data_IF_866896755627
#
_entry.id   IF_866896755627
#
_cell.length_a   1.000
_cell.length_b   1.000
_cell.length_c   1.000
_cell.angle_alpha   90.00
_cell.angle_beta   90.00
_cell.angle_gamma   90.00
#
_symmetry.space_group_name_H-M   'P 1'
#
loop_
_entity.id
_entity.type
_entity.pdbx_description
1 polymer ?
#
# COMPACT_ATOMS: atom_id res chain seq x y z
N UNK A 1 -40.36 32.91 10.06
CA UNK A 1 -39.01 33.01 9.27
C UNK A 1 -38.36 32.07 8.44
N UNK A 2 -39.15 32.27 6.88
CA UNK A 2 -39.18 30.97 6.33
C UNK A 2 -38.05 29.46 6.01
N UNK A 3 -38.23 28.79 6.55
CA UNK A 3 -37.08 27.91 6.47
C UNK A 3 -37.42 27.27 5.41
N UNK A 4 -36.45 28.05 4.39
CA UNK A 4 -36.70 26.85 2.63
C UNK A 4 -35.72 25.82 2.78
N UNK A 5 -37.26 24.73 2.65
CA UNK A 5 -36.72 23.27 2.31
C UNK A 5 -35.62 22.95 0.74
N UNK A 6 -34.40 22.56 1.18
CA UNK A 6 -33.81 22.30 -0.18
C UNK A 6 -34.53 20.49 -0.46
N UNK A 7 -35.59 20.54 -1.04
CA UNK A 7 -35.83 19.49 -1.73
C UNK A 7 -35.18 19.25 -3.42
N UNK A 8 -34.93 18.27 -3.84
CA UNK A 8 -35.02 17.97 -4.97
C UNK A 8 -33.48 18.06 -5.58
N UNK A 9 -32.83 17.45 -5.54
CA UNK A 9 -32.22 16.51 -6.27
C UNK A 9 -31.47 15.06 -6.15
N UNK A 10 -32.20 14.41 -5.82
CA UNK A 10 -32.05 12.73 -5.93
C UNK A 10 -32.44 12.63 -7.30
N UNK A 11 -30.88 12.54 -8.47
CA UNK A 11 -31.24 11.74 -9.58
C UNK A 11 -32.66 10.21 -9.43
N UNK A 12 -32.92 10.08 -10.36
CA UNK A 12 -33.79 8.90 -10.13
C UNK A 12 -33.28 7.61 -9.66
N UNK A 13 -32.84 6.52 -8.89
CA UNK A 13 -32.28 5.59 -8.65
C UNK A 13 -31.64 4.63 -9.37
N UNK A 14 -31.02 4.30 -10.51
CA UNK A 14 -30.79 3.58 -11.61
C UNK A 14 -30.67 2.38 -10.81
N UNK A 15 -31.56 1.71 -10.06
CA UNK A 15 -30.76 0.50 -10.09
C UNK A 15 -30.58 -0.32 -11.19
N UNK A 16 -29.41 -0.83 -11.39
CA UNK A 16 -28.95 -1.75 -12.49
C UNK A 16 -29.26 -3.07 -12.31
N UNK A 17 -29.92 -3.69 -13.35
CA UNK A 17 -30.36 -4.93 -13.33
C UNK A 17 -29.18 -5.47 -13.37
N UNK A 18 -28.81 -6.81 -12.84
CA UNK A 18 -27.94 -7.95 -12.43
C UNK A 18 -27.33 -7.88 -13.70
N UNK A 19 -27.83 -8.04 -14.89
CA UNK A 19 -27.42 -8.29 -16.26
C UNK A 19 -27.05 -7.01 -16.58
N UNK A 20 -27.27 -5.32 -16.99
CA UNK A 20 -27.12 -4.20 -16.82
C UNK A 20 -25.04 -3.68 -16.33
N UNK A 21 -25.17 -4.86 -14.54
CA UNK A 21 -23.97 -5.06 -13.86
C UNK A 21 -23.00 -5.84 -14.82
N UNK A 22 -23.28 -6.71 -14.95
CA UNK A 22 -22.53 -7.74 -15.69
C UNK A 22 -21.60 -7.21 -17.03
N UNK A 23 -22.54 -6.66 -17.96
CA UNK A 23 -22.57 -5.91 -19.15
C UNK A 23 -21.22 -4.94 -18.73
N UNK A 24 -21.56 -3.91 -17.66
CA UNK A 24 -20.88 -2.82 -17.13
C UNK A 24 -19.27 -3.60 -16.85
N UNK A 25 -19.44 -4.48 -15.75
CA UNK A 25 -17.79 -5.29 -15.59
C UNK A 25 -17.37 -5.92 -16.58
N UNK A 26 -17.78 -6.44 -17.75
CA UNK A 26 -17.26 -7.29 -19.33
C UNK A 26 -16.76 -5.77 -19.70
N UNK A 27 -17.51 -4.60 -19.84
CA UNK A 27 -16.65 -3.89 -20.89
C UNK A 27 -15.46 -2.90 -19.45
N UNK A 28 -15.53 -2.73 -18.40
CA UNK A 28 -14.33 -2.61 -17.82
C UNK A 28 -13.13 -3.71 -18.00
N UNK A 29 -13.45 -4.59 -18.03
CA UNK A 29 -12.45 -5.50 -18.14
C UNK A 29 -12.25 -5.57 -19.72
N UNK A 30 -12.71 -5.42 -20.57
CA UNK A 30 -12.04 -5.39 -22.18
C UNK A 30 -11.43 -4.28 -21.90
N UNK A 31 -11.76 -2.72 -21.41
CA UNK A 31 -11.11 -1.64 -21.57
C UNK A 31 -9.34 -1.97 -20.54
N UNK A 32 -9.79 -2.13 -19.41
CA UNK A 32 -8.61 -3.05 -18.58
C UNK A 32 -7.40 -3.88 -19.51
N UNK A 33 -8.00 -5.29 -20.37
CA UNK A 33 -7.41 -5.50 -21.05
C UNK A 33 -6.93 -4.86 -22.48
N UNK A 34 -7.45 -4.11 -23.18
CA UNK A 34 -6.52 -3.31 -23.84
C UNK A 34 -5.52 -2.45 -23.57
N UNK A 35 -5.48 -2.18 -22.32
CA UNK A 35 -4.11 -1.59 -21.65
C UNK A 35 -3.02 -2.51 -21.40
N UNK A 36 -3.81 -3.54 -20.80
CA UNK A 36 -2.82 -5.07 -20.73
C UNK A 36 -1.85 -5.21 -22.01
N UNK A 37 -2.93 -5.10 -23.61
CA UNK A 37 -2.24 -5.81 -24.16
C UNK A 37 -1.21 -4.33 -24.97
N UNK A 38 -1.18 -3.14 -24.60
CA UNK A 38 0.00 -2.26 -25.01
C UNK A 38 0.94 -2.75 -24.22
N UNK A 39 1.03 -3.45 -23.37
CA UNK A 39 2.16 -3.50 -22.61
C UNK A 39 2.88 -5.08 -23.09
N UNK A 40 4.23 -5.44 -22.75
CA UNK A 40 4.95 -6.61 -23.18
C UNK A 40 4.52 -7.85 -22.33
N UNK A 41 3.53 -8.47 -23.33
CA UNK A 41 2.54 -9.58 -22.95
C UNK A 41 3.28 -11.16 -23.83
N UNK A 42 3.19 -11.80 -22.98
CA UNK A 42 3.39 -13.74 -23.27
C UNK A 42 2.27 -14.17 -22.76
N UNK A 43 1.37 -14.84 -24.25
CA UNK A 43 0.32 -15.37 -23.65
C UNK A 43 0.64 -16.72 -24.12
N UNK A 44 0.42 -17.87 -23.09
CA UNK A 44 0.21 -19.21 -23.13
C UNK A 44 -1.40 -19.42 -23.70
N UNK A 45 -1.86 -20.06 -24.44
CA UNK A 45 -2.82 -21.07 -24.73
C UNK A 45 -2.76 -22.29 -24.84
N UNK A 46 -3.31 -23.01 -24.35
CA UNK A 46 -3.31 -24.52 -24.14
C UNK A 46 -5.07 -25.07 -24.90
N UNK A 47 -4.92 -25.61 -26.47
CA UNK A 47 -6.48 -25.85 -26.33
C UNK A 47 -7.43 -24.99 -26.53
N UNK A 48 -7.08 -23.92 -27.48
CA UNK A 48 -7.81 -22.60 -27.83
C UNK A 48 -7.95 -22.01 -27.16
N UNK A 49 -8.19 -21.78 -25.57
CA UNK A 49 -8.16 -20.88 -24.36
C UNK A 49 -6.86 -20.28 -23.96
N UNK A 50 -7.39 -19.44 -24.18
CA UNK A 50 -5.94 -18.36 -22.97
C UNK A 50 -5.90 -18.68 -21.61
N UNK A 51 -4.98 -19.24 -21.08
CA UNK A 51 -4.87 -19.84 -19.93
C UNK A 51 -3.90 -18.98 -19.21
N UNK A 52 -3.04 -18.48 -19.48
CA UNK A 52 -2.06 -17.01 -18.79
C UNK A 52 -1.82 -15.87 -19.56
N UNK A 53 -1.75 -14.78 -19.37
CA UNK A 53 -1.59 -13.85 -19.91
C UNK A 53 -0.22 -13.07 -18.97
N UNK A 54 0.89 -13.39 -18.85
CA UNK A 54 2.10 -12.67 -18.25
C UNK A 54 2.78 -11.57 -18.54
N UNK A 55 2.99 -10.23 -18.16
CA UNK A 55 4.35 -10.24 -18.66
C UNK A 55 5.76 -10.42 -18.75
N UNK A 56 6.42 -11.27 -19.37
CA UNK A 56 7.67 -11.99 -19.59
C UNK A 56 8.43 -11.09 -18.46
N UNK A 57 8.96 -10.20 -18.98
CA UNK A 57 10.40 -9.42 -18.06
C UNK A 57 9.58 -9.04 -16.68
N UNK A 58 8.85 -8.85 -16.68
CA UNK A 58 8.19 -8.34 -14.79
C UNK A 58 8.63 -9.88 -14.28
N UNK A 59 7.84 -10.62 -14.54
CA UNK A 59 8.16 -11.99 -14.24
C UNK A 59 9.10 -12.80 -13.66
N UNK A 60 10.13 -13.13 -14.86
CA UNK A 60 11.42 -13.56 -14.95
C UNK A 60 12.05 -12.76 -14.14
N UNK A 61 12.24 -11.32 -14.56
CA UNK A 61 13.28 -10.67 -13.64
C UNK A 61 12.37 -10.32 -11.94
N UNK A 62 11.54 -10.30 -11.77
CA UNK A 62 10.51 -11.06 -9.91
C UNK A 62 11.57 -11.85 -9.36
N UNK A 63 10.94 -12.94 -10.40
CA UNK A 63 11.38 -14.02 -9.63
C UNK A 63 12.98 -14.65 -9.79
N UNK A 64 13.76 -13.87 -10.52
CA UNK A 64 15.12 -14.05 -10.85
C UNK A 64 15.75 -13.58 -9.44
N UNK A 65 15.01 -12.28 -9.06
CA UNK A 65 15.91 -11.82 -8.10
C UNK A 65 15.92 -12.08 -6.75
N UNK A 66 14.24 -12.79 -6.72
CA UNK A 66 13.62 -13.41 -5.52
C UNK A 66 14.73 -14.84 -4.88
N UNK A 67 14.77 -15.24 -5.76
CA UNK A 67 15.64 -16.59 -6.16
C UNK A 67 16.99 -16.62 -6.17
N UNK A 68 17.62 -15.24 -6.78
CA UNK A 68 19.07 -14.97 -6.06
C UNK A 68 19.16 -14.64 -4.69
N UNK A 69 18.07 -13.95 -4.23
CA UNK A 69 18.38 -13.51 -2.83
C UNK A 69 18.53 -14.70 -1.71
N UNK A 70 17.39 -15.65 -2.26
CA UNK A 70 17.14 -16.47 -0.78
C UNK A 70 18.34 -17.88 -1.56
N UNK A 71 18.82 -17.79 -2.54
CA UNK A 71 19.70 -18.62 -2.60
C UNK A 71 21.27 -18.43 -2.11
N UNK A 72 21.23 -16.81 -2.33
CA UNK A 72 22.94 -16.14 -1.53
C UNK A 72 22.67 -16.15 -0.27
N UNK A 73 21.13 -16.37 0.59
CA UNK A 73 21.17 -16.27 1.81
C UNK A 73 21.46 -17.85 2.49
N UNK A 74 21.06 -18.47 1.82
CA UNK A 74 20.86 -20.13 2.27
C UNK A 74 22.62 -21.19 1.10
N UNK A 75 23.37 -20.26 0.44
CA UNK A 75 24.83 -20.92 0.81
C UNK A 75 25.66 -20.10 1.28
N UNK A 76 25.35 -18.78 1.74
CA UNK A 76 26.32 -17.99 1.97
C UNK A 76 25.70 -17.27 3.15
N UNK A 77 25.41 -17.66 4.26
CA UNK A 77 24.26 -16.93 5.51
C UNK A 77 25.37 -15.70 6.21
N UNK A 78 26.64 -15.70 6.33
CA UNK A 78 27.37 -14.86 7.10
C UNK A 78 27.94 -13.64 5.92
N UNK A 79 27.84 -14.03 4.76
CA UNK A 79 28.19 -12.73 4.16
C UNK A 79 26.83 -12.18 3.68
N UNK A 80 26.14 -12.95 3.84
CA UNK A 80 24.44 -12.04 3.49
C UNK A 80 24.35 -11.43 4.96
N UNK A 81 24.07 -11.92 5.63
CA UNK A 81 24.05 -10.54 6.87
C UNK A 81 25.37 -10.13 7.39
N UNK A 82 26.36 -9.93 6.82
CA UNK A 82 27.29 -8.48 6.79
C UNK A 82 27.02 -7.72 6.00
N UNK A 83 26.66 -7.95 4.77
CA UNK A 83 26.33 -7.10 3.77
C UNK A 83 24.80 -6.07 3.63
N UNK A 84 23.37 -6.85 4.42
CA UNK A 84 22.98 -6.43 5.41
C UNK A 84 23.00 -5.68 5.93
N UNK A 85 24.14 -5.94 7.07
CA UNK A 85 24.41 -4.97 8.53
C UNK A 85 24.73 -4.02 8.18
N UNK A 86 25.99 -3.97 6.97
CA UNK A 86 26.84 -2.80 6.52
C UNK A 86 25.49 -1.56 5.17
N UNK A 87 24.54 -2.53 4.80
CA UNK A 87 23.91 -1.88 3.71
C UNK A 87 22.37 -1.11 4.00
N UNK A 88 21.45 -1.87 4.58
CA UNK A 88 20.41 -1.93 5.29
C UNK A 88 20.22 -1.41 6.52
N UNK A 89 21.19 -1.93 7.60
CA UNK A 89 21.16 -1.52 8.89
C UNK A 89 21.71 -0.20 9.27
N UNK A 90 22.81 -0.10 8.96
CA UNK A 90 23.76 1.54 8.90
C UNK A 90 23.80 2.38 7.91
N UNK A 91 24.20 2.20 6.86
CA UNK A 91 24.15 3.05 5.68
C UNK A 91 22.67 3.70 5.30
N UNK A 92 21.61 2.93 4.97
CA UNK A 92 20.14 3.58 4.90
C UNK A 92 19.89 4.62 5.96
N UNK A 93 19.84 4.20 7.28
CA UNK A 93 19.28 4.77 8.40
C UNK A 93 20.25 6.20 8.71
N UNK A 94 21.67 6.26 8.34
CA UNK A 94 22.23 6.95 8.76
C UNK A 94 22.46 8.02 7.51
N UNK A 95 21.91 7.85 6.44
CA UNK A 95 21.62 8.81 5.18
C UNK A 95 20.41 9.07 4.82
N UNK A 96 19.05 8.43 4.86
CA UNK A 96 18.31 8.45 4.23
C UNK A 96 16.76 8.71 5.11
N UNK A 97 17.39 8.69 6.65
CA UNK A 97 15.93 8.70 7.53
C UNK A 97 15.39 9.81 7.38
N UNK A 98 15.69 11.47 7.32
CA UNK A 98 15.25 11.96 6.93
C UNK A 98 14.23 12.02 5.79
N UNK A 99 15.07 11.16 4.63
CA UNK A 99 13.75 11.03 3.29
C UNK A 99 12.36 10.36 3.96
N UNK A 100 12.41 9.18 4.68
CA UNK A 100 11.42 8.89 5.77
C UNK A 100 10.13 9.39 6.09
N UNK A 101 11.27 10.33 6.80
CA UNK A 101 10.62 11.03 7.75
C UNK A 101 9.46 12.25 7.01
N UNK A 102 10.40 12.55 6.06
CA UNK A 102 9.86 13.81 5.31
C UNK A 102 8.72 13.47 4.57
N UNK A 103 8.82 12.16 3.57
CA UNK A 103 7.94 11.39 2.90
C UNK A 103 6.82 11.11 3.14
N UNK A 104 6.93 10.50 4.78
CA UNK A 104 5.86 10.43 5.64
C UNK A 104 4.58 11.96 6.06
N UNK A 105 5.60 12.73 6.42
CA UNK A 105 4.99 14.22 7.12
C UNK A 105 3.99 14.59 5.58
N UNK A 106 4.97 14.56 4.38
CA UNK A 106 4.30 15.04 3.62
C UNK A 106 3.01 14.57 3.29
N UNK A 107 2.80 13.42 3.22
CA UNK A 107 2.01 12.52 2.68
C UNK A 107 0.62 12.51 3.48
N UNK A 108 1.00 12.93 4.95
CA UNK A 108 -0.34 13.13 6.06
C UNK A 108 -0.69 14.40 5.84
N UNK A 109 0.04 15.60 5.37
CA UNK A 109 -0.46 16.90 5.37
C UNK A 109 -1.25 16.54 4.09
N UNK A 110 -0.63 15.92 2.84
CA UNK A 110 -1.86 16.41 1.57
C UNK A 110 -3.04 15.39 1.64
N UNK A 111 -3.22 14.10 2.76
CA UNK A 111 -4.47 13.13 2.57
C UNK A 111 -4.89 14.26 3.30
N UNK A 112 -4.86 14.79 4.69
CA UNK A 112 -5.26 15.36 5.39
C UNK A 112 -5.83 17.05 4.38
N UNK A 113 -4.83 17.65 3.64
CA UNK A 113 -5.36 18.81 2.71
C UNK A 113 -6.37 17.90 1.50
N UNK A 114 -6.38 16.94 1.31
CA UNK A 114 -7.09 16.39 0.12
C UNK A 114 -8.50 16.32 0.75
N UNK A 115 -8.73 15.84 1.99
CA UNK A 115 -10.21 15.34 2.24
C UNK A 115 -10.69 16.41 3.83
N UNK A 116 -10.04 17.13 3.84
CA UNK A 116 -10.17 18.40 4.79
C UNK A 116 -10.90 19.79 3.86
N UNK A 117 -9.68 19.86 3.11
CA UNK A 117 -10.01 21.49 2.46
C UNK A 117 -10.31 21.19 1.20
N UNK A 118 -9.99 20.03 0.57
CA UNK A 118 -9.99 20.68 -0.99
C UNK A 118 -11.62 19.67 -1.37
N UNK A 119 -11.65 20.14 -2.85
CA UNK A 119 -13.24 19.35 -3.03
C UNK A 119 -12.76 18.03 -3.67
N UNK A 120 -11.62 17.94 -3.62
CA UNK A 120 -11.42 16.12 -4.23
C UNK A 120 -11.41 15.02 -3.11
N UNK A 121 -11.75 15.63 -2.08
CA UNK A 121 -12.41 14.93 -0.97
C UNK A 121 -13.74 14.27 -1.54
N UNK A 122 -14.58 14.32 -1.88
CA UNK A 122 -15.77 14.24 -2.12
C UNK A 122 -15.74 13.40 -3.35
N UNK A 123 -14.98 12.89 -4.21
CA UNK A 123 -14.70 12.43 -5.36
C UNK A 123 -14.92 10.43 -4.83
N UNK A 124 -16.33 10.01 -5.44
CA UNK A 124 -16.52 9.06 -5.45
C UNK A 124 -14.83 7.86 -5.62
N UNK A 125 -14.62 6.92 -5.89
CA UNK A 125 -13.72 6.15 -6.27
C UNK A 125 -14.48 4.94 -6.80
N UNK A 126 -14.77 5.56 -7.94
CA UNK A 126 -15.42 5.05 -8.83
C UNK A 126 -16.31 6.14 -9.55
N UNK A 127 -17.52 5.30 -10.84
CA UNK A 127 -18.54 6.41 -11.55
C UNK A 127 -19.26 6.91 -10.55
N UNK A 128 -19.40 7.99 -10.74
CA UNK A 128 -20.46 9.53 -10.07
C UNK A 128 -21.55 8.37 -9.86
N UNK A 129 -22.26 7.62 -10.77
CA UNK A 129 -23.63 6.68 -10.43
C UNK A 129 -23.66 5.63 -9.82
N UNK A 130 -22.43 5.05 -9.15
CA UNK A 130 -22.31 4.42 -8.31
C UNK A 130 -22.32 4.24 -6.61
N UNK A 131 -22.55 2.88 -6.22
CA UNK A 131 -22.69 2.94 -5.17
C UNK A 131 -21.56 1.79 -4.28
N UNK A 132 -21.63 1.85 -3.14
CA UNK A 132 -20.78 1.14 -2.39
C UNK A 132 -20.83 -0.48 -2.80
N UNK A 133 -20.08 -1.28 -2.80
CA UNK A 133 -20.48 -2.78 -3.08
C UNK A 133 -21.07 -3.46 -1.74
N UNK A 134 -20.21 -3.14 -0.55
CA UNK A 134 -20.41 -3.61 0.35
C UNK A 134 -20.51 -2.34 1.50
N UNK A 135 -21.41 -3.15 2.63
CA UNK A 135 -21.89 -1.91 3.95
C UNK A 135 -21.13 -1.23 4.65
N UNK A 136 -21.21 -0.40 5.21
CA UNK A 136 -20.16 -0.03 5.98
C UNK A 136 -18.94 -0.53 7.10
N UNK A 137 -20.05 -1.60 7.30
CA UNK A 137 -19.89 -2.45 8.77
C UNK A 137 -18.90 -3.50 8.46
N UNK A 138 -19.39 -3.95 6.86
CA UNK A 138 -18.84 -5.09 6.52
C UNK A 138 -17.44 -4.53 5.86
N UNK A 139 -17.11 -3.44 5.36
CA UNK A 139 -16.22 -2.72 4.61
C UNK A 139 -15.36 -2.41 5.78
N UNK A 140 -15.80 -1.96 7.17
CA UNK A 140 -15.22 -1.59 8.18
C UNK A 140 -14.13 -2.83 8.96
N UNK A 141 -15.05 -4.44 8.73
CA UNK A 141 -14.41 -5.57 9.54
C UNK A 141 -13.68 -6.07 8.24
N UNK A 142 -13.45 -5.79 6.92
CA UNK A 142 -12.57 -6.14 6.08
C UNK A 142 -10.86 -5.01 6.39
N UNK A 143 -11.20 -4.38 6.50
CA UNK A 143 -9.77 -3.55 7.22
C UNK A 143 -8.94 -4.56 8.22
N UNK A 144 -9.91 -4.94 9.16
CA UNK A 144 -9.32 -5.62 10.20
C UNK A 144 -8.62 -6.84 9.95
N UNK A 145 -9.58 -7.81 9.10
CA UNK A 145 -8.70 -8.65 8.33
C UNK A 145 -7.75 -8.92 7.51
N UNK A 146 -7.40 -7.21 6.79
CA UNK A 146 -6.18 -7.76 5.75
C UNK A 146 -5.34 -7.26 6.48
N UNK A 147 -4.40 -8.03 6.63
CA UNK A 147 -2.61 -8.26 6.70
C UNK A 147 -2.22 -7.55 7.62
N UNK A 148 -2.73 -6.83 8.70
CA UNK A 148 -1.70 -6.05 9.61
C UNK A 148 -1.80 -7.38 10.85
N UNK A 149 -2.32 -8.17 11.07
CA UNK A 149 -2.48 -9.05 12.45
C UNK A 149 -0.95 -9.49 13.00
N UNK A 150 -0.15 -10.02 12.15
CA UNK A 150 1.60 -10.66 12.84
C UNK A 150 2.31 -9.66 13.26
N UNK A 151 2.39 -8.34 12.81
CA UNK A 151 2.95 -7.27 12.93
C UNK A 151 2.17 -6.56 15.06
N UNK A 152 1.29 -6.77 14.68
CA UNK A 152 0.57 -6.05 15.74
C UNK A 152 0.44 -7.26 16.69
N UNK A 153 0.03 -8.36 16.33
CA UNK A 153 0.56 -9.19 17.77
C UNK A 153 1.75 -9.30 18.32
N UNK A 154 2.78 -9.29 17.16
CA UNK A 154 4.28 -9.33 17.85
C UNK A 154 5.22 -7.98 18.24
N UNK A 155 4.13 -6.99 17.65
CA UNK A 155 4.68 -5.26 18.56
C UNK A 155 4.37 -4.84 19.14
N UNK A 156 2.89 -4.90 19.65
CA UNK A 156 2.02 -4.40 20.62
C UNK A 156 2.30 -4.53 21.65
N UNK A 157 3.49 -5.82 22.34
CA UNK A 157 3.94 -6.07 23.37
C UNK A 157 5.23 -5.69 23.36
N UNK A 158 5.77 -6.07 22.29
CA UNK A 158 7.31 -6.56 22.24
C UNK A 158 7.84 -4.64 22.01
N UNK A 159 7.05 -3.82 21.15
CA UNK A 159 7.60 -1.94 21.22
C UNK A 159 7.57 -1.63 22.18
N UNK A 160 6.38 -1.23 23.11
CA UNK A 160 6.50 -0.36 24.30
C UNK A 160 6.98 -0.51 25.18
N UNK A 161 7.16 -2.28 25.18
CA UNK A 161 8.36 -3.03 26.13
C UNK A 161 9.96 -1.96 25.93
N UNK A 162 10.19 -2.18 24.42
CA UNK A 162 11.43 -2.04 24.02
C UNK A 162 11.80 -0.40 24.47
N UNK A 163 10.70 0.31 24.04
CA UNK A 163 10.81 1.61 24.60
C UNK A 163 11.13 2.21 26.28
N UNK A 164 10.18 1.15 26.72
CA UNK A 164 10.35 1.21 28.29
C UNK A 164 11.21 1.27 28.96
N UNK A 165 12.26 0.60 28.27
CA UNK A 165 13.33 -0.18 29.01
C UNK A 165 14.41 0.99 28.07
N UNK A 166 14.39 2.10 27.63
CA UNK A 166 15.22 2.67 27.07
C UNK A 166 15.91 2.63 25.86
N UNK A 167 15.00 1.66 24.96
CA UNK A 167 16.04 1.42 24.12
C UNK A 167 15.09 2.17 22.81
N UNK A 168 15.45 2.22 21.63
CA UNK A 168 15.14 3.07 20.75
C UNK A 168 14.49 4.38 21.19
N UNK A 169 14.75 4.95 22.26
CA UNK A 169 14.68 6.25 22.66
C UNK A 169 14.39 7.43 21.67
N UNK A 170 14.09 8.31 22.00
CA UNK A 170 14.31 9.26 20.21
C UNK A 170 15.19 10.22 21.15
N UNK A 171 15.53 10.71 20.31
CA UNK A 171 16.84 11.81 20.51
C UNK A 171 16.13 12.77 21.22
N UNK A 172 15.11 13.33 20.82
CA UNK A 172 14.34 14.32 21.73
C UNK A 172 14.07 14.09 23.54
N UNK A 173 14.29 12.87 23.57
CA UNK A 173 13.88 12.15 24.67
C UNK A 173 15.33 12.27 25.90
N UNK A 174 16.42 11.38 24.60
CA UNK A 174 17.78 11.12 25.33
C UNK A 174 18.33 11.82 26.23
N UNK A 175 17.83 13.31 26.94
CA UNK A 175 18.41 13.75 28.21
C UNK A 175 17.49 12.58 29.38
N UNK A 176 16.12 12.58 29.23
CA UNK A 176 15.82 11.58 29.94
C UNK A 176 16.30 10.17 30.83
N UNK A 177 17.43 10.23 31.33
CA UNK A 177 17.97 9.19 31.64
C UNK A 177 16.20 8.16 32.39
N UNK A 178 16.37 6.90 31.34
CA UNK A 178 15.22 6.30 31.65
C UNK A 178 16.25 5.27 33.10
N UNK A 179 15.86 4.84 33.89
CA UNK A 179 16.74 4.43 34.98
C UNK A 179 15.67 4.80 36.00
N UNK A 180 14.47 4.50 35.79
CA UNK A 180 13.01 4.66 36.74
C UNK A 180 12.12 4.21 36.64
N UNK A 181 11.47 2.81 37.18
CA UNK A 181 9.98 2.02 37.19
C UNK A 181 8.99 3.27 37.01
N UNK A 182 9.08 4.52 36.50
CA UNK A 182 8.29 5.78 36.17
C UNK A 182 7.37 5.76 35.48
N UNK A 183 6.13 5.91 35.88
CA UNK A 183 5.21 6.17 35.21
C UNK A 183 5.15 7.09 33.82
N UNK A 184 6.03 7.84 33.88
CA UNK A 184 6.09 9.24 33.11
C UNK A 184 6.91 8.41 31.36
N UNK A 185 7.63 7.18 31.33
CA UNK A 185 8.92 6.50 30.62
C UNK A 185 7.66 5.70 30.30
N UNK A 186 6.95 5.04 31.09
CA UNK A 186 5.66 3.59 30.43
C UNK A 186 4.41 5.10 29.31
N UNK A 187 4.36 5.80 29.78
CA UNK A 187 3.52 6.67 28.59
C UNK A 187 4.34 7.06 27.79
N UNK A 188 5.57 7.84 27.53
CA UNK A 188 6.43 8.19 26.53
C UNK A 188 6.40 6.65 25.69
N UNK A 189 6.53 5.66 26.45
CA UNK A 189 6.89 4.80 25.32
C UNK A 189 5.42 4.19 24.54
N UNK A 190 4.55 4.34 25.38
CA UNK A 190 3.14 3.95 24.52
C UNK A 190 2.85 5.18 23.55
N UNK A 191 2.78 6.27 23.53
CA UNK A 191 3.44 7.29 22.49
C UNK A 191 3.80 7.31 21.03
N UNK A 192 5.04 6.75 21.67
CA UNK A 192 6.28 5.89 20.81
C UNK A 192 5.26 4.97 20.08
N UNK A 193 5.03 4.01 20.36
CA UNK A 193 4.24 2.69 19.77
C UNK A 193 2.78 3.61 19.04
N UNK A 194 2.39 4.31 19.94
CA UNK A 194 1.31 4.88 19.02
C UNK A 194 1.58 5.93 17.95
N UNK A 195 2.54 6.52 17.90
CA UNK A 195 3.21 7.15 16.68
C UNK A 195 3.14 5.83 15.06
N UNK A 196 4.27 5.13 15.69
CA UNK A 196 4.12 3.92 14.40
C UNK A 196 2.89 3.23 13.89
N UNK A 197 2.39 2.83 14.93
CA UNK A 197 1.22 1.84 14.43
C UNK A 197 -0.45 2.74 15.02
N UNK A 198 -0.75 4.00 15.10
CA UNK A 198 -1.80 4.82 14.97
C UNK A 198 -1.98 5.37 13.32
N UNK A 199 -2.02 6.99 13.44
CA UNK A 199 -2.17 7.43 11.94
C UNK A 199 -1.53 7.24 10.91
N UNK A 200 -0.34 7.41 11.21
CA UNK A 200 0.97 7.66 10.68
C UNK A 200 1.69 6.11 9.92
N UNK A 201 1.22 5.27 10.56
CA UNK A 201 1.30 3.40 9.91
C UNK A 201 0.35 3.52 8.54
N UNK A 202 -0.63 4.11 8.73
CA UNK A 202 -2.34 4.13 7.97
C UNK A 202 -1.72 5.20 6.26
N UNK A 203 -1.16 5.82 6.67
CA UNK A 203 -0.32 6.58 5.34
C UNK A 203 -0.27 6.19 4.17
N UNK A 204 0.65 5.26 4.45
CA UNK A 204 1.37 4.66 2.89
C UNK A 204 0.42 3.76 1.85
N UNK A 205 -0.98 2.96 3.20
CA UNK A 205 -1.92 2.21 2.98
C UNK A 205 -2.82 3.16 2.44
N UNK A 206 -2.94 4.09 2.65
CA UNK A 206 -4.15 4.95 2.35
C UNK A 206 -3.94 5.86 0.84
N UNK A 207 -2.35 6.25 0.76
CA UNK A 207 -2.14 6.97 -0.29
C UNK A 207 -2.01 6.07 -1.24
N UNK A 208 -1.94 5.16 -1.58
CA UNK A 208 -1.63 4.00 -2.56
C UNK A 208 -2.46 3.26 -2.96
N UNK A 209 -3.73 3.04 -1.75
CA UNK A 209 -4.90 2.76 -1.83
C UNK A 209 -5.70 3.44 -2.78
N UNK A 210 -5.87 4.80 -2.14
CA UNK A 210 -6.71 5.86 -3.02
C UNK A 210 -6.10 5.96 -4.36
N UNK A 211 -4.92 5.96 -4.52
CA UNK A 211 -4.46 6.27 -6.16
C UNK A 211 -4.53 5.16 -6.87
N UNK A 212 -4.14 4.11 -6.63
CA UNK A 212 -4.92 2.61 -7.21
C UNK A 212 -6.24 2.54 -7.61
N UNK A 213 -7.16 2.92 -6.26
CA UNK A 213 -8.52 2.70 -6.67
C UNK A 213 -9.20 3.71 -7.67
N UNK A 214 -8.41 5.03 -7.60
CA UNK A 214 -8.87 6.20 -8.80
C UNK A 214 -8.36 5.76 -10.09
N UNK A 215 -7.20 5.15 -10.23
CA UNK A 215 -6.79 4.68 -11.62
C UNK A 215 -7.59 3.69 -11.95
N UNK A 216 -7.62 2.53 -11.00
CA UNK A 216 -8.64 1.47 -11.60
C UNK A 216 -9.89 1.76 -11.68
N UNK A 217 -11.05 1.93 -10.77
CA UNK A 217 -12.24 2.22 -10.81
C UNK A 217 -12.42 3.44 -11.55
N UNK A 218 -12.03 4.38 -11.32
CA UNK A 218 -12.49 5.69 -11.73
C UNK A 218 -12.14 5.68 -12.98
N UNK A 219 -10.96 5.31 -13.03
CA UNK A 219 -10.36 5.52 -14.74
C UNK A 219 -10.40 4.72 -15.82
N UNK A 220 -10.32 3.36 -15.34
CA UNK A 220 -10.76 2.11 -16.31
C UNK A 220 -8.95 1.59 -16.52
N UNK A 221 -8.23 1.81 -15.79
CA UNK A 221 -6.59 1.32 -16.02
C UNK A 221 -6.66 -0.15 -15.05
N UNK A 222 -6.09 -1.26 -15.73
CA UNK A 222 -5.45 -2.13 -14.60
C UNK A 222 -4.80 -2.05 -12.94
N UNK A 223 -5.53 -2.89 -12.28
CA UNK A 223 -5.25 -2.72 -11.24
C UNK A 223 -3.56 -3.12 -10.74
N UNK A 224 -3.20 -2.01 -11.13
CA UNK A 224 -1.58 -2.10 -10.95
C UNK A 224 -0.59 -1.34 -10.76
N UNK A 225 0.80 -1.45 -10.09
CA UNK A 225 0.96 -0.15 -9.46
C UNK A 225 1.99 0.74 -10.68
N UNK A 226 2.13 0.39 -12.16
CA UNK A 226 2.67 1.00 -13.16
C UNK A 226 1.41 1.92 -13.22
N UNK A 227 0.33 2.29 -13.45
CA UNK A 227 -0.66 3.06 -13.72
C UNK A 227 -0.94 4.14 -12.74
N UNK A 228 -0.42 3.82 -11.55
CA UNK A 228 -0.26 5.06 -10.58
C UNK A 228 0.62 6.23 -11.20
N UNK A 229 1.58 5.72 -11.86
CA UNK A 229 2.28 6.72 -12.43
C UNK A 229 2.41 7.29 -13.86
N UNK A 230 0.84 6.72 -14.79
CA UNK A 230 0.68 7.24 -15.79
C UNK A 230 0.14 8.85 -15.85
N UNK A 231 -0.21 9.32 -14.81
CA UNK A 231 -0.60 11.12 -14.68
C UNK A 231 0.48 12.00 -15.04
N UNK A 232 2.13 11.44 -14.56
CA UNK A 232 3.44 12.04 -14.52
C UNK A 232 4.25 11.36 -15.94
N UNK A 233 4.24 10.27 -15.92
CA UNK A 233 5.42 9.33 -17.04
C UNK A 233 4.16 9.12 -18.33
N UNK A 234 2.58 9.38 -18.12
CA UNK A 234 2.28 9.19 -19.57
C UNK A 234 2.14 7.77 -20.36
N UNK A 235 2.31 7.59 -21.62
CA UNK A 235 2.21 6.00 -22.09
C UNK A 235 3.86 5.45 -22.15
N UNK A 236 4.65 5.82 -21.58
CA UNK A 236 5.64 4.96 -20.55
C UNK A 236 5.54 4.17 -19.58
N UNK A 237 4.33 4.04 -19.17
CA UNK A 237 3.84 2.77 -18.45
C UNK A 237 4.19 1.64 -19.14
N UNK A 238 3.65 1.92 -20.51
CA UNK A 238 3.50 0.67 -20.98
C UNK A 238 4.89 -0.21 -21.82
N UNK A 239 5.96 0.56 -21.09
CA UNK A 239 7.21 0.01 -21.51
C UNK A 239 8.07 -0.48 -20.22
N UNK A 240 9.63 0.10 -20.44
CA UNK A 240 10.69 -0.34 -19.51
C UNK A 240 9.95 0.18 -18.20
N UNK A 241 10.15 1.33 -18.45
CA UNK A 241 9.49 2.34 -16.96
C UNK A 241 8.25 1.68 -15.85
N UNK A 242 7.04 1.47 -16.63
CA UNK A 242 6.22 0.66 -16.22
C UNK A 242 6.56 -0.88 -15.35
N UNK A 243 7.55 -1.54 -16.41
CA UNK A 243 7.87 -3.23 -15.66
C UNK A 243 8.67 -2.61 -14.72
N UNK A 244 9.78 -1.62 -14.78
CA UNK A 244 10.81 -1.55 -13.32
C UNK A 244 9.58 -1.45 -12.26
N UNK A 245 8.61 -0.15 -12.27
CA UNK A 245 7.57 0.00 -11.22
C UNK A 245 7.17 -1.31 -10.48
N UNK A 246 6.74 -2.25 -11.44
CA UNK A 246 5.93 -3.66 -11.22
C UNK A 246 6.88 -4.51 -10.56
N UNK A 247 8.10 -4.78 -10.83
CA UNK A 247 9.27 -5.64 -10.34
C UNK A 247 9.64 -4.92 -9.43
N UNK A 248 9.84 -3.37 -9.20
CA UNK A 248 9.79 -3.16 -7.73
C UNK A 248 8.80 -3.21 -7.27
N UNK A 249 7.62 -3.56 -7.02
CA UNK A 249 6.64 -3.44 -6.40
C UNK A 249 6.26 -4.81 -5.82
N UNK A 250 6.60 -5.94 -6.80
CA UNK A 250 6.43 -7.57 -6.33
C UNK A 250 7.31 -7.82 -5.43
N UNK A 251 8.47 -7.32 -5.81
CA UNK A 251 9.67 -7.54 -4.75
C UNK A 251 9.62 -7.51 -3.71
N UNK A 252 9.58 -5.84 -3.36
CA UNK A 252 9.04 -5.48 -2.16
C UNK A 252 8.07 -5.76 -1.66
N UNK A 253 6.86 -6.04 -1.75
CA UNK A 253 5.70 -6.78 -1.68
C UNK A 253 6.05 -8.16 -1.05
N UNK A 254 6.45 -9.26 -1.77
CA UNK A 254 7.07 -9.99 -1.48
C UNK A 254 8.11 -10.00 -0.45
N UNK A 255 9.16 -9.58 -0.04
CA UNK A 255 9.87 -9.07 0.88
C UNK A 255 9.07 -8.84 2.54
N UNK A 256 8.23 -7.90 2.13
CA UNK A 256 7.65 -7.61 3.40
C UNK A 256 6.14 -8.61 4.05
N UNK A 257 5.88 -9.48 2.79
CA UNK A 257 5.25 -10.51 3.39
C UNK A 257 5.69 -11.58 4.00
N UNK A 258 6.99 -11.60 3.65
CA UNK A 258 7.90 -12.87 4.20
C UNK A 258 8.52 -12.59 6.12
N UNK A 259 8.91 -11.27 5.88
CA UNK A 259 8.86 -10.67 7.14
C UNK A 259 8.12 -10.74 8.12
N UNK A 260 6.64 -10.35 7.87
CA UNK A 260 5.69 -10.98 8.50
C UNK A 260 5.39 -12.16 9.00
N UNK A 261 5.66 -13.43 7.72
CA UNK A 261 5.74 -14.30 8.01
C UNK A 261 6.70 -15.34 9.24
N UNK A 262 8.05 -14.69 8.51
CA UNK A 262 9.36 -14.70 9.74
C UNK A 262 9.07 -14.53 11.06
N UNK A 263 8.49 -12.98 11.70
CA UNK A 263 8.11 -12.83 13.03
C UNK A 263 7.16 -13.91 14.12
N UNK A 264 6.07 -14.24 12.39
CA UNK A 264 4.90 -15.16 12.93
C UNK A 264 5.56 -16.84 13.38
N UNK A 265 6.36 -17.26 12.78
CA UNK A 265 7.02 -18.36 12.98
C UNK A 265 7.69 -19.12 13.86
#
# INVERSE_FOLDING_TARGET
LKLKTRSQNQRPMVVLSTEELKARADKEQAEQHEHMNKCWNFEVALCNRKLFILNPVVTFVSVGSLLALVISCMITPDYAQRAMNLGAFRWIPEVWTWFYIVSQDVWLVVLIWVMVVSKYGNIKLGKDDEEPQFSFASWFAMLFSAGVAVGLFYYSVAEPVWHYKGWGTPRFLSGAKGYGNNNEDALNALMITWYHWGVHGWITYTTIGAVIGIMAYRRGYPMTLRYCLYPLIGDKVYGFLGDAVDILSIVTTICGVCTSLGLGA
#
